data_IF_004898541302
#
_entry.id   IF_004898541302
#
_cell.length_a   1.000
_cell.length_b   1.000
_cell.length_c   1.000
_cell.angle_alpha   90.00
_cell.angle_beta   90.00
_cell.angle_gamma   90.00
#
_symmetry.space_group_name_H-M   'P 1'
#
loop_
_entity.id
_entity.type
_entity.pdbx_description
1 polymer ?
#
# COMPACT_ATOMS: atom_id res chain seq x y z
N UNK A 1 -0.55 18.67 -7.83
CA UNK A 1 -0.95 17.78 -9.00
C UNK A 1 -0.58 17.57 -10.34
N UNK A 2 -0.06 17.96 -11.08
CA UNK A 2 0.72 18.40 -12.17
C UNK A 2 2.09 17.94 -11.93
N UNK A 3 2.92 18.47 -10.96
CA UNK A 3 3.58 18.08 -10.82
C UNK A 3 3.85 16.17 -9.96
N UNK A 4 3.12 15.83 -9.52
CA UNK A 4 2.79 14.42 -8.91
C UNK A 4 2.75 13.73 -9.80
N UNK A 5 1.85 13.97 -11.06
CA UNK A 5 1.72 13.06 -12.18
C UNK A 5 2.67 12.76 -12.93
N UNK A 6 3.64 13.87 -12.64
CA UNK A 6 5.08 13.94 -13.83
C UNK A 6 6.13 12.77 -12.90
N UNK A 7 5.94 12.97 -11.87
CA UNK A 7 6.78 12.26 -10.82
C UNK A 7 7.16 10.56 -10.84
N UNK A 8 5.04 10.50 -11.09
CA UNK A 8 4.71 9.06 -10.77
C UNK A 8 4.10 8.47 -11.91
N UNK A 9 4.59 8.37 -12.93
CA UNK A 9 4.48 8.06 -14.65
C UNK A 9 3.69 6.68 -14.48
N UNK A 10 4.18 5.95 -13.47
CA UNK A 10 3.16 4.63 -13.05
C UNK A 10 1.92 4.45 -12.45
N UNK A 11 1.65 5.64 -11.84
CA UNK A 11 0.36 5.86 -11.19
C UNK A 11 -0.48 6.59 -12.31
N UNK A 12 -1.75 6.18 -12.11
CA UNK A 12 -3.21 7.09 -12.35
C UNK A 12 -3.49 8.25 -11.65
N UNK A 13 -4.55 8.57 -12.35
CA UNK A 13 -4.82 9.90 -11.28
C UNK A 13 -5.49 9.74 -10.71
N UNK A 14 -6.53 8.82 -10.38
CA UNK A 14 -7.15 8.56 -8.37
C UNK A 14 -5.46 7.88 -7.70
N UNK A 15 -4.90 6.98 -8.14
CA UNK A 15 -3.46 6.81 -7.39
C UNK A 15 -2.77 8.13 -6.83
N UNK A 16 -2.28 9.46 -8.22
CA UNK A 16 -1.74 10.45 -7.21
C UNK A 16 -2.37 11.13 -6.67
N UNK A 17 -3.85 11.72 -6.80
CA UNK A 17 -5.04 12.20 -6.10
C UNK A 17 -5.06 11.43 -4.26
N UNK A 18 -4.61 9.91 -4.52
CA UNK A 18 -4.52 9.72 -2.91
C UNK A 18 -3.31 9.78 -2.39
N UNK A 19 -2.42 9.79 -2.97
CA UNK A 19 -0.69 10.12 -2.59
C UNK A 19 -1.01 11.50 -2.01
N UNK A 20 -1.80 12.28 -2.92
CA UNK A 20 -1.61 13.88 -2.76
C UNK A 20 -2.85 14.32 -1.07
N UNK A 21 -3.63 13.38 -1.02
CA UNK A 21 -3.95 13.35 0.20
C UNK A 21 -3.55 13.21 1.55
N UNK A 22 -2.52 11.79 1.24
CA UNK A 22 -2.33 10.95 2.30
C UNK A 22 -0.55 11.73 2.88
N UNK A 23 -0.29 12.68 1.49
CA UNK A 23 0.74 12.98 1.84
C UNK A 23 0.86 14.71 2.31
N UNK A 24 -0.49 15.10 2.57
CA UNK A 24 -1.05 16.64 3.24
C UNK A 24 -0.83 16.22 4.48
N UNK A 25 -0.51 18.24 4.52
CA UNK A 25 -0.03 18.50 6.15
C UNK A 25 -1.17 18.69 6.80
N UNK A 26 -1.50 18.92 8.36
CA UNK A 26 -2.31 20.04 8.75
C UNK A 26 -1.56 21.21 9.35
N UNK A 27 0.15 22.04 9.10
CA UNK A 27 0.97 22.58 9.76
C UNK A 27 1.12 23.63 8.46
N UNK A 28 1.34 24.98 9.11
CA UNK A 28 2.01 26.15 9.05
C UNK A 28 3.17 26.62 8.29
N UNK A 29 3.98 26.77 7.79
CA UNK A 29 5.28 26.81 7.61
C UNK A 29 6.17 26.85 8.57
N UNK A 30 5.63 27.42 9.99
CA UNK A 30 6.25 27.50 11.33
C UNK A 30 6.06 26.40 11.85
N UNK A 31 5.86 25.33 11.44
CA UNK A 31 5.32 23.89 12.32
C UNK A 31 4.43 24.00 13.13
N UNK A 32 3.19 24.70 13.46
CA UNK A 32 2.62 25.15 13.98
C UNK A 32 1.15 24.67 13.49
N UNK A 33 0.04 23.89 14.20
CA UNK A 33 -1.01 23.07 13.33
C UNK A 33 -1.84 24.43 12.75
N UNK A 34 -2.44 23.95 12.08
CA UNK A 34 -3.45 25.23 11.21
C UNK A 34 -4.69 25.67 12.01
N UNK A 35 -4.49 27.21 12.05
CA UNK A 35 -5.32 28.04 12.93
C UNK A 35 -5.33 27.17 14.03
N UNK A 36 -4.70 27.37 15.36
CA UNK A 36 -4.18 27.07 16.73
C UNK A 36 -5.45 27.20 17.20
N UNK A 37 -5.68 26.43 18.61
CA UNK A 37 -6.71 26.92 19.70
C UNK A 37 -6.82 28.10 19.71
N UNK A 38 -8.28 28.38 19.67
CA UNK A 38 -8.74 29.78 19.71
C UNK A 38 -8.97 31.03 18.53
N UNK A 39 -8.75 30.42 17.49
CA UNK A 39 -9.55 31.23 16.69
C UNK A 39 -11.01 30.59 15.91
N UNK A 40 -11.84 31.67 16.40
CA UNK A 40 -13.58 31.22 15.84
C UNK A 40 -13.83 32.00 14.38
N UNK A 41 -14.73 31.72 13.61
CA UNK A 41 -15.75 32.15 12.75
C UNK A 41 -16.36 33.78 13.18
N UNK A 42 -16.50 34.17 12.04
CA UNK A 42 -17.58 35.19 12.97
C UNK A 42 -19.15 34.77 13.39
N UNK A 43 -19.46 33.87 13.31
CA UNK A 43 -20.47 33.44 14.23
C UNK A 43 -20.13 32.80 16.01
N UNK A 44 -18.63 32.77 16.33
CA UNK A 44 -18.11 31.86 17.01
C UNK A 44 -17.42 30.75 17.15
N UNK A 45 -18.08 30.17 16.09
CA UNK A 45 -17.51 28.55 16.13
C UNK A 45 -15.71 28.10 15.82
N UNK A 46 -15.25 27.28 16.64
CA UNK A 46 -14.21 26.94 16.85
C UNK A 46 -13.72 26.60 15.19
N UNK A 47 -12.72 27.08 14.81
CA UNK A 47 -11.97 27.14 13.23
C UNK A 47 -10.89 26.21 13.67
N UNK A 48 -10.77 25.26 14.60
CA UNK A 48 -9.69 24.64 14.99
C UNK A 48 -9.32 23.46 14.18
N UNK A 49 -8.36 22.92 13.76
CA UNK A 49 -8.43 21.47 13.21
C UNK A 49 -8.75 20.44 14.55
N UNK A 50 -9.37 19.52 14.50
CA UNK A 50 -9.77 18.51 15.64
C UNK A 50 -9.38 17.20 14.86
N UNK A 51 -9.07 16.95 13.84
CA UNK A 51 -8.71 15.70 13.59
C UNK A 51 -7.47 14.79 14.02
N UNK A 52 -7.18 13.92 14.43
CA UNK A 52 -6.14 13.33 14.24
C UNK A 52 -4.79 13.54 12.97
N UNK A 53 -3.72 13.52 13.64
CA UNK A 53 -2.69 13.06 12.36
C UNK A 53 -2.90 11.81 11.29
N UNK A 54 -2.96 12.25 9.78
CA UNK A 54 -3.17 11.25 9.24
C UNK A 54 -4.86 10.83 8.71
N UNK A 55 -5.44 11.86 9.39
CA UNK A 55 -7.24 11.76 8.98
C UNK A 55 -7.63 13.20 8.60
N UNK A 56 -8.77 13.07 7.47
CA UNK A 56 -9.74 14.33 7.10
C UNK A 56 -10.54 15.16 8.14
N UNK A 57 -10.30 16.01 8.21
CA UNK A 57 -10.31 17.44 9.14
C UNK A 57 -12.44 17.52 8.52
N UNK A 58 -13.20 17.58 9.10
CA UNK A 58 -14.68 18.20 8.91
C UNK A 58 -14.86 19.17 7.92
N UNK A 59 -14.12 20.22 8.45
CA UNK A 59 -13.36 21.89 8.05
C UNK A 59 -13.09 21.70 6.43
N UNK A 60 -11.40 21.26 7.24
CA UNK A 60 -10.44 21.84 6.20
C UNK A 60 -9.59 20.07 5.43
N UNK A 61 -11.17 19.11 5.52
CA UNK A 61 -10.51 17.86 4.55
C UNK A 61 -9.13 17.59 5.13
N UNK A 62 -8.27 17.18 3.80
CA UNK A 62 -6.28 16.53 3.74
C UNK A 62 -6.15 17.70 4.86
N UNK A 63 -6.46 18.98 4.72
CA UNK A 63 -5.33 20.58 4.69
C UNK A 63 -4.57 20.29 3.86
N UNK A 64 -3.37 21.19 3.91
CA UNK A 64 -2.51 21.43 2.92
C UNK A 64 -1.74 20.52 2.41
N UNK A 65 -1.80 20.29 0.60
CA UNK A 65 -1.14 19.62 0.22
C UNK A 65 0.48 20.16 0.12
N UNK A 66 1.07 18.73 0.66
CA UNK A 66 2.91 18.56 1.37
C UNK A 66 3.00 17.87 -0.46
N UNK A 67 3.89 18.87 -1.25
CA UNK A 67 4.49 18.60 -2.64
C UNK A 67 6.00 17.84 -1.89
N UNK A 68 6.75 18.58 -0.61
CA UNK A 68 8.05 17.78 -0.35
C UNK A 68 7.56 16.23 -0.31
N UNK A 69 6.99 16.23 1.18
CA UNK A 69 6.54 14.26 1.05
C UNK A 69 6.21 13.78 0.27
N UNK A 70 4.97 14.45 -0.91
CA UNK A 70 4.57 14.24 -1.66
C UNK A 70 5.58 13.09 -3.23
N UNK A 71 6.85 13.89 -3.53
CA UNK A 71 7.87 13.08 -3.70
C UNK A 71 8.69 12.16 -3.47
N UNK A 72 7.94 11.26 -2.10
CA UNK A 72 8.47 9.96 -1.86
C UNK A 72 7.94 8.95 -1.47
N UNK A 73 6.57 8.87 -2.23
CA UNK A 73 5.10 7.85 -2.03
C UNK A 73 4.44 8.17 -1.60
N UNK A 74 3.71 7.41 -1.15
CA UNK A 74 2.02 7.39 -0.39
C UNK A 74 2.85 7.87 0.93
N UNK A 75 1.76 8.41 1.86
CA UNK A 75 1.67 8.22 3.29
C UNK A 75 0.58 7.32 3.75
N UNK A 76 -0.16 6.88 3.03
CA UNK A 76 -1.05 6.23 3.68
C UNK A 76 -1.31 5.08 2.50
N UNK A 77 -2.41 3.76 2.76
CA UNK A 77 -3.35 3.39 1.31
C UNK A 77 -4.65 3.81 1.19
N UNK A 78 -5.33 3.94 1.07
CA UNK A 78 -6.70 4.78 1.72
C UNK A 78 -7.98 3.36 0.69
N UNK A 79 -6.93 1.77 -0.28
CA UNK A 79 -7.75 1.33 -0.68
C UNK A 79 -6.30 -0.35 -0.74
N UNK A 80 -6.98 -1.22 -1.50
CA UNK A 80 -5.93 -2.14 -1.76
C UNK A 80 -5.37 -1.85 -3.32
N UNK A 81 -4.39 -1.57 -3.28
CA UNK A 81 -3.11 -0.71 -4.25
C UNK A 81 -2.57 -1.88 -5.09
N UNK A 82 -2.76 -1.47 -6.43
CA UNK A 82 -2.07 -2.17 -7.20
C UNK A 82 -1.29 -1.06 -8.22
N UNK A 83 -0.01 -1.39 -7.77
CA UNK A 83 1.23 -0.51 -8.50
C UNK A 83 1.78 -1.26 -9.87
N UNK A 84 1.18 -0.97 -10.78
CA UNK A 84 1.45 -1.29 -12.68
C UNK A 84 2.77 -0.41 -12.78
N UNK A 85 3.94 -1.37 -12.94
CA UNK A 85 5.60 -0.27 -12.70
C UNK A 85 6.01 -0.69 -14.55
N UNK A 86 5.21 -0.53 -15.51
CA UNK A 86 5.16 -0.54 -16.80
C UNK A 86 5.87 0.27 -17.73
N UNK A 87 6.41 1.71 -17.33
CA UNK A 87 6.23 2.95 -18.14
C UNK A 87 7.94 3.37 -17.72
N UNK A 88 8.29 3.65 -16.04
CA UNK A 88 9.40 3.75 -15.37
C UNK A 88 10.15 2.61 -14.61
N UNK A 89 11.21 2.59 -15.06
CA UNK A 89 11.85 0.78 -14.86
C UNK A 89 12.30 1.30 -13.05
N UNK A 90 12.78 2.00 -12.56
CA UNK A 90 12.60 2.51 -11.16
C UNK A 90 12.35 3.39 -10.85
N UNK A 91 11.54 3.18 -9.03
CA UNK A 91 10.80 3.72 -8.08
C UNK A 91 11.33 3.92 -6.86
N UNK A 92 11.61 5.02 -6.29
CA UNK A 92 11.85 4.29 -4.76
C UNK A 92 10.45 5.62 -3.64
N UNK A 93 10.02 4.85 -3.10
CA UNK A 93 9.46 5.44 -1.50
C UNK A 93 9.69 5.41 -0.22
N UNK A 94 10.21 6.37 0.04
CA UNK A 94 10.55 6.66 1.40
C UNK A 94 9.76 7.37 2.68
N UNK A 95 8.88 7.94 2.53
CA UNK A 95 7.64 7.82 3.39
C UNK A 95 7.17 6.55 4.28
N UNK A 96 6.68 6.23 5.36
CA UNK A 96 5.79 5.45 5.67
C UNK A 96 5.22 5.21 5.55
N UNK A 97 4.73 3.77 5.10
CA UNK A 97 3.08 3.91 4.41
C UNK A 97 2.09 3.40 5.62
N UNK A 98 1.70 3.72 6.41
CA UNK A 98 0.03 3.65 7.01
C UNK A 98 -1.16 3.05 6.56
N UNK A 99 -2.01 2.73 6.97
CA UNK A 99 -3.81 2.71 7.29
C UNK A 99 -4.71 3.20 7.90
N UNK A 100 -4.38 4.41 8.46
CA UNK A 100 -5.15 5.05 9.50
C UNK A 100 -6.16 5.66 8.73
N UNK A 101 -6.14 6.01 7.64
CA UNK A 101 -7.38 6.58 6.47
C UNK A 101 -8.58 5.60 6.41
N UNK A 102 -8.23 4.74 6.04
CA UNK A 102 -8.93 3.52 5.55
C UNK A 102 -9.56 2.85 6.60
N UNK A 103 -8.87 2.48 7.86
CA UNK A 103 -9.79 2.20 9.43
C UNK A 103 -10.31 3.11 9.56
N UNK A 104 -10.23 4.49 9.79
CA UNK A 104 -11.20 5.51 9.87
C UNK A 104 -12.19 5.81 9.17
N UNK A 105 -12.31 5.09 8.11
CA UNK A 105 -13.45 4.82 6.99
C UNK A 105 -14.62 4.13 7.26
N UNK A 106 -13.49 2.73 7.14
CA UNK A 106 -14.28 1.70 7.89
C UNK A 106 -15.07 1.65 8.95
N UNK A 107 -14.57 2.76 9.56
CA UNK A 107 -15.66 3.22 11.33
C UNK A 107 -16.61 3.53 10.42
N UNK A 108 -16.51 4.95 10.48
CA UNK A 108 -17.65 5.68 9.68
C UNK A 108 -18.60 4.99 8.43
N UNK A 109 -18.66 3.98 7.71
CA UNK A 109 -18.96 3.20 7.04
C UNK A 109 -20.08 2.27 7.55
N UNK A 110 -19.46 1.63 8.89
CA UNK A 110 -19.96 1.07 9.31
C UNK A 110 -20.73 1.31 10.15
N UNK A 111 -20.92 2.58 10.85
CA UNK A 111 -22.08 3.21 11.62
C UNK A 111 -22.92 3.95 10.61
N UNK A 112 -22.74 4.73 9.41
CA UNK A 112 -24.20 4.59 8.65
C UNK A 112 -24.67 3.95 8.45
N UNK A 113 -23.96 2.21 7.77
CA UNK A 113 -24.80 1.33 7.57
C UNK A 113 -25.45 1.12 8.77
N UNK A 114 -25.07 0.93 10.00
CA UNK A 114 -25.92 0.10 10.85
C UNK A 114 -27.27 1.48 11.53
N UNK A 115 -27.15 2.50 11.14
CA UNK A 115 -28.11 3.93 11.22
C UNK A 115 -29.46 3.68 9.83
N UNK A 116 -28.33 3.13 8.81
CA UNK A 116 -29.19 3.20 7.30
C UNK A 116 -30.35 1.83 8.22
N UNK A 117 -29.72 1.19 8.46
CA UNK A 117 -30.66 -0.40 8.66
C UNK A 117 -31.69 -0.12 9.93
N UNK A 118 -31.36 0.65 10.80
CA UNK A 118 -31.88 1.14 11.48
C UNK A 118 -33.12 1.87 11.24
N UNK A 119 -32.83 2.91 10.69
CA UNK A 119 -33.58 3.93 10.47
C UNK A 119 -34.09 4.20 9.01
N UNK A 120 -33.77 3.72 7.97
CA UNK A 120 -33.91 3.75 6.64
C UNK A 120 -33.68 5.08 5.99
N UNK A 121 -34.07 5.87 5.14
CA UNK A 121 -33.69 7.14 4.39
C UNK A 121 -34.19 8.16 5.52
N UNK A 122 -34.45 7.73 6.44
CA UNK A 122 -34.74 8.84 8.25
C UNK A 122 -33.39 9.61 8.85
N UNK A 123 -32.63 8.08 8.53
CA UNK A 123 -31.14 8.63 8.90
C UNK A 123 -30.68 9.52 8.43
N UNK A 124 -30.63 9.86 6.76
CA UNK A 124 -30.12 10.80 6.20
C UNK A 124 -30.57 12.51 6.82
N UNK A 125 -31.66 12.66 7.64
CA UNK A 125 -31.65 13.63 8.33
C UNK A 125 -33.06 14.28 7.34
N UNK A 126 -33.80 15.19 8.05
CA UNK A 126 -34.55 16.46 7.38
C UNK A 126 -33.80 16.91 5.27
N UNK A 127 -35.25 16.86 4.50
CA UNK A 127 -34.82 17.29 3.13
C UNK A 127 -34.58 18.86 2.97
N UNK A 128 -33.67 19.52 2.29
CA UNK A 128 -33.90 20.30 1.77
C UNK A 128 -35.20 21.27 1.91
N UNK A 129 -34.26 22.81 2.44
CA UNK A 129 -36.00 23.49 2.19
C UNK A 129 -36.46 23.55 0.58
N UNK A 130 -35.31 23.17 -0.10
CA UNK A 130 -36.29 23.44 -1.51
C UNK A 130 -36.94 21.86 -2.43
N UNK A 131 -37.36 21.19 -1.49
CA UNK A 131 -38.10 19.85 -1.43
C UNK A 131 -38.99 19.98 -1.22
N UNK A 132 -40.30 20.13 -1.89
CA UNK A 132 -41.86 20.36 -1.31
C UNK A 132 -41.81 19.03 -0.17
N UNK A 133 -43.03 20.18 0.51
CA UNK A 133 -43.55 19.32 1.56
C UNK A 133 -44.56 18.43 1.11
N UNK A 134 -44.76 17.65 1.79
CA UNK A 134 -45.36 15.82 1.48
C UNK A 134 -46.49 16.31 0.92
N UNK A 135 -47.36 17.83 1.57
CA UNK A 135 -48.10 18.07 0.99
C UNK A 135 -48.54 18.86 -0.02
N UNK A 136 -47.45 19.04 -1.09
CA UNK A 136 -46.83 19.63 -2.05
C UNK A 136 -46.73 21.29 -1.78
N UNK A 137 -46.80 21.76 -0.31
CA UNK A 137 -46.45 23.32 -0.26
C UNK A 137 -44.83 23.45 -0.19
N UNK A 138 -44.51 24.82 -0.17
CA UNK A 138 -43.25 25.01 -0.21
C UNK A 138 -42.78 25.31 1.08
N UNK A 139 -41.41 24.73 1.25
CA UNK A 139 -40.75 25.14 2.84
C UNK A 139 -40.50 27.28 2.54
N UNK A 140 -41.11 27.63 3.63
CA UNK A 140 -40.86 29.17 3.97
C UNK A 140 -39.22 29.76 4.04
N UNK A 141 -38.16 28.67 3.52
CA UNK A 141 -36.93 29.24 3.70
C UNK A 141 -36.43 28.57 2.24
N UNK A 142 -37.21 28.00 1.43
CA UNK A 142 -37.37 27.81 0.08
C UNK A 142 -36.35 28.77 -0.65
N UNK A 143 -35.57 28.54 -0.80
CA UNK A 143 -35.05 29.11 -2.11
C UNK A 143 -35.32 29.76 -3.29
N UNK A 144 -35.56 31.02 -3.42
CA UNK A 144 -36.34 31.78 -4.60
C UNK A 144 -35.15 32.53 -5.88
N UNK A 145 -35.28 32.26 -6.99
CA UNK A 145 -35.14 32.94 -7.96
C UNK A 145 -35.55 34.19 -8.58
N UNK A 146 -35.63 35.59 -8.03
CA UNK A 146 -36.13 36.37 -8.14
C UNK A 146 -36.64 36.81 -9.62
N UNK A 147 -35.30 36.51 -11.07
CA UNK A 147 -35.88 36.02 -12.25
C UNK A 147 -36.85 35.23 -12.75
N UNK A 148 -37.11 34.36 -12.12
CA UNK A 148 -38.05 33.04 -12.19
C UNK A 148 -39.65 33.08 -12.16
N UNK A 149 -39.88 34.07 -11.06
CA UNK A 149 -40.72 34.74 -10.19
C UNK A 149 -41.79 35.57 -11.69
N UNK A 150 -40.91 36.68 -11.63
CA UNK A 150 -41.11 37.61 -13.11
C UNK A 150 -41.29 36.99 -14.63
N UNK A 151 -40.98 35.41 -14.71
CA UNK A 151 -40.75 35.41 -16.02
C UNK A 151 -41.99 34.98 -16.48
N UNK A 152 -42.50 35.86 -17.74
CA UNK A 152 -44.17 35.28 -18.51
C UNK A 152 -43.93 33.77 -18.93
N UNK A 153 -43.10 33.04 -19.60
CA UNK A 153 -43.47 31.68 -19.94
C UNK A 153 -43.25 30.70 -18.57
N UNK A 154 -42.65 30.79 -17.51
CA UNK A 154 -42.62 30.15 -16.52
C UNK A 154 -43.96 30.18 -15.71
N UNK A 155 -44.47 31.40 -15.62
CA UNK A 155 -45.99 31.54 -14.89
C UNK A 155 -46.88 30.75 -16.17
N UNK A 156 -46.82 30.52 -17.32
CA UNK A 156 -47.47 30.14 -18.05
C UNK A 156 -47.51 28.47 -17.97
N UNK A 157 -46.30 28.09 -17.64
CA UNK A 157 -45.92 26.45 -17.83
C UNK A 157 -46.69 26.22 -16.48
N UNK A 158 -46.68 26.72 -15.49
CA UNK A 158 -46.87 26.36 -13.76
C UNK A 158 -48.30 26.82 -13.64
N UNK A 159 -49.35 27.14 -14.19
CA UNK A 159 -50.08 27.62 -14.28
C UNK A 159 -50.55 29.26 -12.93
N UNK A 160 -49.13 30.17 -12.93
CA UNK A 160 -49.50 30.91 -12.11
C UNK A 160 -48.77 30.81 -10.94
N UNK A 161 -47.92 29.18 -11.04
CA UNK A 161 -47.18 28.98 -10.02
C UNK A 161 -45.67 28.75 -9.95
N UNK A 162 -44.79 29.81 -10.48
CA UNK A 162 -43.50 29.89 -11.17
C UNK A 162 -42.27 29.97 -9.62
N UNK A 163 -43.02 29.86 -8.65
CA UNK A 163 -42.38 29.39 -7.46
C UNK A 163 -41.76 27.83 -6.72
N UNK A 164 -43.03 27.07 -7.57
CA UNK A 164 -42.89 25.51 -7.77
C UNK A 164 -42.27 25.17 -8.96
N UNK A 165 -41.28 26.00 -9.87
CA UNK A 165 -40.79 25.45 -11.10
C UNK A 165 -39.91 24.59 -10.85
N UNK A 166 -38.57 24.84 -9.88
CA UNK A 166 -37.35 24.62 -9.91
C UNK A 166 -37.57 23.51 -8.56
N UNK A 167 -38.47 23.30 -8.06
CA UNK A 167 -38.41 22.55 -6.18
C UNK A 167 -38.88 21.10 -7.10
N UNK A 168 -37.76 20.32 -5.89
CA UNK A 168 -37.95 18.74 -6.76
C UNK A 168 -39.64 18.36 -5.85
N UNK A 169 -40.29 17.34 -5.91
CA UNK A 169 -41.20 16.85 -5.32
C UNK A 169 -41.06 15.97 -4.20
N UNK A 170 -41.87 15.95 -2.92
CA UNK A 170 -41.53 15.07 -2.05
C UNK A 170 -41.14 13.50 -2.13
N UNK A 171 -42.06 12.84 -3.06
CA UNK A 171 -42.16 11.68 -4.10
C UNK A 171 -40.81 11.53 -4.59
N UNK A 172 -40.18 12.44 -5.54
CA UNK A 172 -38.75 12.59 -5.82
C UNK A 172 -38.12 12.67 -4.97
N UNK A 173 -37.89 12.95 -4.14
CA UNK A 173 -36.49 13.32 -3.35
C UNK A 173 -36.45 11.93 -2.07
N UNK A 174 -37.91 11.54 -1.87
CA UNK A 174 -37.80 10.46 -1.43
C UNK A 174 -37.43 9.16 -1.84
N UNK A 175 -37.55 8.63 -3.24
CA UNK A 175 -37.42 8.19 -4.64
C UNK A 175 -35.75 7.75 -4.30
N UNK A 176 -35.50 8.85 -4.80
CA UNK A 176 -33.52 9.03 -4.73
C UNK A 176 -33.07 9.34 -4.01
N UNK A 177 -33.37 8.96 -2.89
CA UNK A 177 -32.58 9.43 -1.10
C UNK A 177 -32.30 7.99 -1.32
N UNK A 178 -33.12 6.92 -1.33
CA UNK A 178 -33.88 5.64 -1.21
C UNK A 178 -32.74 4.79 -1.94
N UNK A 179 -32.61 5.47 -3.72
CA UNK A 179 -32.05 4.73 -4.58
C UNK A 179 -30.69 5.13 -3.96
N UNK A 180 -30.06 5.88 -3.48
CA UNK A 180 -28.41 6.36 -3.07
C UNK A 180 -28.13 5.61 -2.01
N UNK A 181 -29.37 5.65 -1.47
CA UNK A 181 -28.90 5.17 -0.03
C UNK A 181 -28.77 3.45 0.07
N UNK A 182 -29.67 3.05 -0.68
CA UNK A 182 -29.23 1.53 -1.12
C UNK A 182 -28.05 1.32 -1.62
N UNK A 183 -27.70 2.07 -3.00
CA UNK A 183 -26.42 1.95 -3.79
C UNK A 183 -25.66 2.36 -2.48
N UNK A 184 -25.26 3.14 -1.54
CA UNK A 184 -24.05 3.25 -0.76
C UNK A 184 -23.98 1.87 0.18
N UNK A 185 -25.10 1.55 0.81
CA UNK A 185 -25.39 0.27 1.64
C UNK A 185 -24.51 -0.73 0.81
N UNK A 186 -25.37 -1.00 -0.46
CA UNK A 186 -24.34 -2.03 -1.37
C UNK A 186 -23.21 -2.06 -1.43
N UNK A 187 -22.83 -0.84 -1.88
CA UNK A 187 -20.87 -0.11 -1.80
C UNK A 187 -20.04 -1.05 -0.40
N UNK A 188 -20.57 -0.42 0.65
CA UNK A 188 -20.13 -0.33 1.70
C UNK A 188 -20.01 -1.96 1.98
N UNK A 189 -21.21 -2.89 1.84
CA UNK A 189 -21.69 -4.44 2.15
C UNK A 189 -19.91 -5.10 1.11
N UNK A 190 -19.98 -4.40 -0.02
CA UNK A 190 -18.87 -4.68 -1.18
C UNK A 190 -17.32 -4.90 -0.29
N UNK A 191 -17.30 -3.75 -0.02
CA UNK A 191 -16.15 -3.37 1.23
C UNK A 191 -15.58 -4.50 2.03
N UNK A 192 -16.70 -4.54 2.80
CA UNK A 192 -16.30 -5.63 3.69
C UNK A 192 -16.56 -7.03 3.19
N UNK A 193 -17.01 -7.79 2.05
CA UNK A 193 -17.04 -9.02 2.08
C UNK A 193 -15.40 -9.10 0.66
N UNK A 194 -15.22 -8.17 0.32
CA UNK A 194 -13.82 -8.08 -0.13
C UNK A 194 -13.09 -7.78 0.49
N UNK A 195 -13.13 -7.18 1.97
CA UNK A 195 -12.04 -7.06 2.65
C UNK A 195 -11.16 -5.43 2.34
N UNK A 196 -11.90 -4.53 1.55
CA UNK A 196 -11.39 -3.55 0.98
C UNK A 196 -11.34 -2.70 2.03
N UNK A 197 -11.27 -2.63 3.08
CA UNK A 197 -10.92 -1.67 4.11
C UNK A 197 -9.41 -1.94 4.77
N UNK A 198 -8.63 -3.39 4.14
CA UNK A 198 -7.42 -3.55 4.92
C UNK A 198 -7.07 -3.41 3.69
N UNK A 199 -5.59 -2.24 3.55
CA UNK A 199 -5.13 -1.64 3.29
C UNK A 199 -4.09 -2.87 2.51
N UNK A 200 -3.39 -3.02 1.38
CA UNK A 200 -2.69 -3.95 0.64
C UNK A 200 -1.66 -3.65 -0.78
N UNK A 201 -0.86 -4.36 -1.00
CA UNK A 201 -0.24 -3.40 -2.08
C UNK A 201 0.07 -5.12 -3.14
N UNK A 202 -0.25 -4.46 -4.36
CA UNK A 202 0.06 -5.63 -5.76
C UNK A 202 1.52 -5.25 -6.93
N UNK A 203 2.13 -5.29 -6.47
CA UNK A 203 3.16 -4.71 -7.45
C UNK A 203 3.75 -6.02 -8.53
N UNK A 204 3.44 -4.82 -9.36
CA UNK A 204 3.15 -5.64 -10.99
C UNK A 204 4.08 -4.65 -12.18
N UNK A 205 4.03 -5.56 -13.43
CA UNK A 205 5.14 -4.37 -14.19
C UNK A 205 6.52 -5.02 -14.45
N UNK A 206 7.87 -5.02 -15.29
CA UNK A 206 9.25 -5.24 -15.09
C UNK A 206 9.85 -4.60 -14.22
N UNK A 207 9.07 -2.64 -13.83
CA UNK A 207 9.90 -2.01 -12.76
C UNK A 207 10.60 -2.56 -11.37
N UNK A 208 11.37 -1.65 -10.96
CA UNK A 208 11.95 -1.96 -9.73
C UNK A 208 11.03 -0.71 -8.60
N UNK A 209 10.28 -1.25 -7.35
CA UNK A 209 10.51 -0.37 -6.62
C UNK A 209 11.25 -0.69 -5.00
N UNK A 210 11.30 0.10 -4.53
CA UNK A 210 12.42 0.30 -3.59
C UNK A 210 11.37 1.23 -2.28
N UNK A 211 11.70 0.35 -1.15
CA UNK A 211 10.20 0.93 -0.10
C UNK A 211 11.82 0.84 1.17
N UNK A 212 11.87 2.13 1.15
CA UNK A 212 13.04 2.54 2.70
C UNK A 212 12.05 2.67 3.65
N UNK A 213 10.96 3.15 3.98
CA UNK A 213 10.48 3.87 5.37
C UNK A 213 9.82 2.39 5.66
N UNK A 214 8.94 2.80 6.75
CA UNK A 214 8.41 2.05 7.60
C UNK A 214 6.66 1.58 7.84
N UNK A 215 6.53 0.91 7.05
CA UNK A 215 5.48 0.46 6.12
C UNK A 215 4.81 -0.47 6.87
N UNK A 216 3.59 0.28 7.65
CA UNK A 216 2.96 -1.13 8.51
C UNK A 216 1.35 -0.76 8.08
N UNK A 217 1.01 -1.08 7.15
CA UNK A 217 -0.35 -1.18 6.87
C UNK A 217 -0.57 -3.11 6.54
N UNK A 218 -1.62 -3.55 7.41
CA UNK A 218 -1.52 -4.86 7.79
C UNK A 218 -1.69 -5.63 6.65
N UNK A 219 -2.71 -5.49 5.49
CA UNK A 219 -2.69 -6.38 4.68
C UNK A 219 -1.75 -6.49 3.61
N UNK A 220 -1.11 -8.24 3.41
CA UNK A 220 -0.42 -8.70 2.51
C UNK A 220 -0.09 -7.99 1.11
N UNK A 221 1.58 -8.01 0.67
CA UNK A 221 2.02 -7.85 -0.65
C UNK A 221 2.10 -8.57 -1.39
N UNK A 222 1.41 -8.45 -2.71
CA UNK A 222 2.14 -9.48 -3.92
C UNK A 222 2.69 -9.30 -4.38
N UNK A 223 3.87 -9.98 -5.08
CA UNK A 223 4.86 -9.19 -6.15
C UNK A 223 4.60 -9.90 -7.55
N UNK A 224 3.93 -9.56 -8.04
CA UNK A 224 3.56 -10.60 -9.82
C UNK A 224 4.95 -10.10 -10.56
N UNK A 225 5.30 -8.95 -10.60
CA UNK A 225 6.45 -8.95 -11.23
C UNK A 225 7.09 -7.39 -11.15
N UNK A 226 8.04 -7.48 -11.85
CA UNK A 226 9.65 -6.66 -11.66
C UNK A 226 10.35 -7.12 -10.30
N UNK A 227 10.58 -6.42 -9.50
CA UNK A 227 11.55 -6.16 -8.69
C UNK A 227 10.83 -5.78 -7.11
N UNK A 228 10.68 -6.02 -6.37
CA UNK A 228 10.08 -4.92 -4.50
C UNK A 228 11.56 -5.48 -3.51
N UNK A 229 11.72 -3.84 -3.52
CA UNK A 229 13.18 -4.27 -2.46
C UNK A 229 12.91 -3.33 -1.42
N UNK A 230 12.77 -4.16 -0.06
CA UNK A 230 12.60 -3.85 1.22
C UNK A 230 13.78 -3.52 1.71
N UNK A 231 14.11 -1.95 2.35
CA UNK A 231 15.61 -1.58 2.77
C UNK A 231 14.94 -1.01 4.32
N UNK A 232 13.81 -0.89 4.17
CA UNK A 232 13.35 -0.28 5.89
C UNK A 232 12.80 -1.26 6.43
N UNK A 233 11.44 -1.37 6.99
CA UNK A 233 10.40 -2.35 7.97
C UNK A 233 9.12 -2.37 7.08
N UNK A 234 8.83 -3.73 7.06
CA UNK A 234 7.20 -4.20 6.32
C UNK A 234 6.29 -5.09 7.13
N UNK A 235 5.30 -4.35 7.94
CA UNK A 235 5.14 -5.38 9.01
C UNK A 235 4.11 -6.64 8.32
N UNK A 236 3.65 -6.47 7.24
CA UNK A 236 2.58 -7.54 6.52
C UNK A 236 3.40 -8.86 6.18
N UNK A 237 2.64 -9.59 5.79
CA UNK A 237 2.95 -10.86 4.91
C UNK A 237 3.75 -10.42 3.54
N UNK A 238 4.15 -11.10 2.69
CA UNK A 238 4.71 -10.97 1.24
C UNK A 238 4.74 -12.12 0.77
N UNK A 239 3.96 -12.20 -0.40
CA UNK A 239 3.94 -13.49 -1.56
C UNK A 239 4.30 -13.01 -2.68
N UNK A 240 5.17 -13.72 -2.88
CA UNK A 240 6.38 -14.14 -4.24
C UNK A 240 5.54 -14.59 -5.70
N UNK A 241 4.86 -14.08 -6.74
CA UNK A 241 4.09 -15.08 -7.87
C UNK A 241 4.61 -14.31 -9.17
N UNK A 242 5.77 -14.68 -9.29
CA UNK A 242 6.45 -14.44 -10.39
C UNK A 242 7.32 -13.17 -10.67
N UNK A 243 7.03 -12.51 -9.49
CA UNK A 243 8.16 -11.20 -9.25
C UNK A 243 9.57 -11.70 -8.46
N UNK A 244 9.87 -10.34 -8.07
CA UNK A 244 11.42 -10.67 -7.37
C UNK A 244 11.22 -9.81 -5.64
N UNK A 245 11.00 -10.42 -4.70
CA UNK A 245 11.69 -9.86 -3.33
C UNK A 245 12.75 -9.52 -3.06
N UNK A 246 13.66 -8.59 -3.11
CA UNK A 246 14.56 -8.61 -2.35
C UNK A 246 14.65 -7.12 -1.14
N UNK A 247 16.25 -6.83 -1.09
CA UNK A 247 16.76 -5.70 -0.35
C UNK A 247 16.94 -6.64 1.22
N UNK A 248 17.64 -5.48 1.63
CA UNK A 248 18.33 -5.88 3.25
C UNK A 248 17.28 -5.04 4.49
N UNK A 249 16.45 -5.05 4.54
CA UNK A 249 15.54 -4.65 5.56
C UNK A 249 14.77 -5.86 6.24
N UNK A 250 13.81 -5.73 6.95
CA UNK A 250 12.94 -6.98 8.05
C UNK A 250 11.29 -6.80 7.27
N UNK A 251 10.93 -7.94 7.15
CA UNK A 251 9.25 -8.17 7.11
C UNK A 251 9.37 -8.85 8.22
N UNK A 252 8.26 -8.24 9.05
CA UNK A 252 7.52 -8.53 10.22
C UNK A 252 6.78 -9.87 10.37
N UNK A 253 6.34 -10.33 9.30
CA UNK A 253 5.70 -11.08 9.19
C UNK A 253 6.19 -12.61 8.25
N UNK A 254 5.60 -13.29 7.21
CA UNK A 254 5.93 -14.30 6.91
C UNK A 254 6.01 -13.79 5.45
N UNK A 255 7.26 -14.56 4.67
CA UNK A 255 7.41 -14.84 3.27
C UNK A 255 7.65 -16.00 2.34
N UNK A 256 6.51 -15.84 1.51
CA UNK A 256 5.75 -17.16 0.61
C UNK A 256 6.30 -16.41 -0.47
N UNK A 257 7.37 -17.93 -1.41
CA UNK A 257 7.80 -17.63 -2.73
C UNK A 257 6.68 -19.24 -3.30
N UNK A 258 6.08 -17.99 -3.80
CA UNK A 258 5.05 -19.40 -4.73
C UNK A 258 5.59 -20.35 -6.06
N UNK A 259 6.56 -18.70 -7.14
CA UNK A 259 6.73 -18.94 -8.48
C UNK A 259 7.31 -18.35 -8.54
N UNK A 260 7.82 -16.96 -7.86
CA UNK A 260 9.19 -15.81 -8.23
C UNK A 260 9.99 -16.57 -7.60
N UNK A 261 11.26 -15.30 -7.42
CA UNK A 261 12.29 -15.14 -6.99
C UNK A 261 12.77 -14.51 -5.47
N UNK A 262 13.48 -15.26 -4.35
CA UNK A 262 13.76 -14.11 -3.14
C UNK A 262 14.96 -14.01 -3.37
N UNK A 263 15.59 -12.50 -3.72
CA UNK A 263 17.22 -12.46 -3.67
C UNK A 263 17.21 -11.40 -2.78
N UNK A 264 17.88 -11.84 -1.26
CA UNK A 264 18.50 -10.94 -0.45
C UNK A 264 19.39 -9.90 -0.52
N UNK A 265 19.36 -8.72 0.07
CA UNK A 265 20.66 -7.84 -0.14
C UNK A 265 20.28 -6.55 -1.08
N UNK A 266 21.11 -5.62 -1.24
CA UNK A 266 20.96 -4.44 -1.35
C UNK A 266 22.01 -4.23 -1.77
N UNK A 267 22.77 -4.29 -3.41
CA UNK A 267 24.06 -3.88 -3.71
C UNK A 267 24.44 -2.29 -3.47
N UNK A 268 25.76 -2.27 -4.20
CA UNK A 268 26.14 -0.68 -3.47
C UNK A 268 25.86 0.29 -4.86
N UNK A 269 25.65 -0.22 -5.81
CA UNK A 269 25.25 0.05 -6.66
C UNK A 269 23.56 0.58 -6.51
N UNK A 270 23.18 0.22 -5.97
CA UNK A 270 21.12 0.18 -5.60
C UNK A 270 21.29 1.36 -4.68
N UNK A 271 22.10 0.60 -3.62
CA UNK A 271 22.41 1.56 -2.66
C UNK A 271 22.97 3.36 -2.79
N UNK A 272 24.04 3.28 -3.79
CA UNK A 272 24.24 4.63 -4.08
C UNK A 272 22.74 6.03 -4.40
N UNK A 273 22.12 4.79 -5.03
CA UNK A 273 20.69 5.60 -5.65
C UNK A 273 19.89 6.37 -4.48
N UNK A 274 19.92 5.41 -3.33
CA UNK A 274 19.38 5.88 -2.45
C UNK A 274 19.68 6.75 -1.49
N UNK A 275 18.84 7.68 -0.87
CA UNK A 275 19.38 8.68 0.01
C UNK A 275 19.68 8.40 1.77
N UNK A 276 20.77 8.23 2.33
CA UNK A 276 20.73 8.06 3.39
C UNK A 276 20.48 6.07 3.74
N UNK A 277 20.90 5.54 2.31
CA UNK A 277 20.18 3.45 3.16
C UNK A 277 22.12 3.39 2.48
N UNK A 278 22.27 2.36 3.19
CA UNK A 278 23.33 1.64 2.90
C UNK A 278 23.65 0.35 2.39
N UNK A 279 24.18 -0.20 1.81
CA UNK A 279 23.89 -1.59 1.00
C UNK A 279 23.95 -2.10 2.09
N UNK A 280 23.20 -3.65 1.94
CA UNK A 280 23.04 -4.81 2.76
C UNK A 280 23.01 -6.07 2.28
N UNK A 281 23.11 -7.14 3.03
CA UNK A 281 23.43 -8.57 2.59
C UNK A 281 22.26 -9.17 3.21
N UNK A 282 21.49 -8.79 3.78
CA UNK A 282 20.71 -9.86 4.96
C UNK A 282 19.54 -9.27 4.98
N UNK A 283 18.32 -9.76 4.15
CA UNK A 283 16.81 -9.54 4.49
C UNK A 283 16.31 -10.55 5.81
N UNK A 284 16.19 -9.79 6.78
CA UNK A 284 15.21 -10.49 8.52
C UNK A 284 13.52 -10.46 7.93
N UNK A 285 13.27 -11.90 8.23
CA UNK A 285 11.73 -11.99 8.22
C UNK A 285 11.95 -12.60 9.66
N UNK A 286 10.71 -11.92 10.07
CA UNK A 286 10.07 -11.89 11.70
C UNK A 286 9.14 -13.24 11.71
N UNK A 287 7.96 -13.77 10.56
CA UNK A 287 7.58 -15.04 10.39
C UNK A 287 8.02 -16.05 9.70
N UNK A 288 7.86 -17.06 8.79
CA UNK A 288 8.28 -18.42 8.07
C UNK A 288 8.28 -17.67 6.85
N UNK A 289 9.80 -18.32 6.19
CA UNK A 289 10.17 -18.58 5.03
C UNK A 289 9.80 -20.06 4.15
N UNK A 290 8.60 -19.87 3.08
CA UNK A 290 8.38 -20.68 2.37
C UNK A 290 8.76 -20.59 0.86
N UNK A 291 9.66 -21.29 0.28
CA UNK A 291 10.09 -21.77 -1.05
C UNK A 291 9.24 -22.49 -1.81
N UNK A 292 8.17 -22.64 -2.58
CA UNK A 292 7.21 -23.72 -3.20
C UNK A 292 8.56 -23.70 -4.18
N UNK A 293 7.72 -25.05 -4.82
CA UNK A 293 8.47 -25.76 -5.85
C UNK A 293 8.95 -25.20 -7.16
N UNK A 294 7.90 -23.89 -7.41
CA UNK A 294 8.54 -23.23 -8.62
C UNK A 294 9.57 -21.92 -8.47
N UNK A 295 9.12 -21.84 -6.79
CA UNK A 295 10.05 -20.70 -6.19
C UNK A 295 11.67 -20.59 -6.26
N UNK A 296 12.03 -19.96 -6.34
CA UNK A 296 13.95 -19.58 -6.64
C UNK A 296 14.41 -19.03 -5.32
N UNK A 297 15.35 -19.27 -4.81
CA UNK A 297 16.03 -18.37 -3.85
C UNK A 297 17.34 -18.14 -4.55
N UNK A 298 17.79 -16.88 -4.81
CA UNK A 298 19.05 -16.34 -5.77
C UNK A 298 20.39 -15.91 -4.45
N UNK A 299 21.53 -15.99 -4.15
CA UNK A 299 22.23 -15.68 -3.57
C UNK A 299 23.67 -15.54 -4.15
N UNK A 300 24.19 -14.25 -3.92
CA UNK A 300 25.66 -13.61 -4.55
C UNK A 300 26.47 -13.83 -3.71
N UNK A 301 27.35 -14.35 -3.66
CA UNK A 301 29.01 -14.86 -2.88
C UNK A 301 30.05 -13.60 -3.60
N UNK A 302 30.34 -12.66 -3.35
CA UNK A 302 31.46 -11.74 -3.17
C UNK A 302 32.52 -12.10 -2.57
N UNK A 303 32.67 -12.82 -1.55
CA UNK A 303 33.98 -12.83 -0.74
C UNK A 303 33.65 -13.93 0.28
N UNK A 304 34.50 -14.41 1.09
CA UNK A 304 34.42 -14.95 2.37
C UNK A 304 33.35 -14.46 3.84
N UNK A 305 33.47 -13.33 3.51
CA UNK A 305 32.65 -12.50 4.76
C UNK A 305 31.28 -11.30 4.05
N UNK A 306 30.93 -11.55 2.20
CA UNK A 306 30.21 -10.99 1.56
C UNK A 306 29.89 -11.69 0.64
N UNK A 307 28.06 -11.67 1.35
CA UNK A 307 27.06 -13.02 0.64
C UNK A 307 25.85 -12.61 1.05
N UNK A 308 24.83 -12.38 0.42
CA UNK A 308 23.87 -12.32 0.88
C UNK A 308 23.21 -13.31 1.57
N UNK A 309 21.68 -13.46 2.31
CA UNK A 309 21.55 -14.42 3.40
C UNK A 309 19.65 -13.89 3.53
N UNK A 310 19.18 -14.92 4.13
CA UNK A 310 17.71 -14.57 5.01
C UNK A 310 18.33 -15.18 6.24
N UNK A 311 17.43 -14.30 6.89
CA UNK A 311 16.98 -14.84 8.97
C UNK A 311 15.83 -14.98 8.73
N UNK A 312 15.22 -16.10 8.91
CA UNK A 312 14.25 -16.43 9.90
C UNK A 312 13.82 -16.61 10.76
N UNK A 313 12.77 -15.71 11.75
CA UNK A 313 12.79 -16.09 13.11
C UNK A 313 11.56 -17.46 12.94
N UNK A 314 10.52 -17.76 12.23
CA UNK A 314 10.16 -18.72 11.82
C UNK A 314 10.53 -19.73 11.41
N UNK A 315 9.68 -20.86 10.72
CA UNK A 315 10.49 -22.15 10.57
C UNK A 315 10.93 -21.41 8.74
N UNK A 316 12.01 -22.66 8.49
CA UNK A 316 11.92 -22.33 7.00
C UNK A 316 11.07 -23.85 6.27
N UNK A 317 10.43 -23.32 5.07
CA UNK A 317 10.12 -24.36 4.25
C UNK A 317 10.87 -24.60 2.86
N UNK A 318 11.48 -25.40 2.62
CA UNK A 318 12.00 -25.22 1.28
C UNK A 318 11.89 -26.62 0.30
N UNK A 319 11.58 -26.26 -1.16
CA UNK A 319 11.05 -27.38 -2.23
C UNK A 319 11.37 -26.62 -3.29
N UNK A 320 11.54 -25.24 -3.76
CA UNK A 320 11.97 -24.97 -4.95
C UNK A 320 13.62 -24.77 -5.10
N UNK A 321 13.89 -23.93 -5.69
CA UNK A 321 15.44 -24.09 -6.32
C UNK A 321 16.35 -23.41 -6.03
N UNK A 322 17.96 -23.00 -5.77
CA UNK A 322 18.54 -22.57 -5.12
C UNK A 322 19.27 -21.41 -6.34
N UNK A 323 19.77 -20.44 -6.55
CA UNK A 323 20.67 -20.00 -7.60
C UNK A 323 21.89 -19.11 -7.06
N UNK A 324 23.07 -19.30 -7.07
CA UNK A 324 24.17 -18.66 -6.63
C UNK A 324 25.21 -18.34 -8.31
N UNK A 325 25.72 -16.85 -7.24
CA UNK A 325 26.19 -16.00 -8.15
C UNK A 325 27.42 -15.98 -7.54
N UNK A 326 28.68 -16.52 -7.73
CA UNK A 326 29.81 -16.83 -7.48
C UNK A 326 30.57 -15.17 -7.83
N UNK A 327 31.42 -14.38 -6.93
CA UNK A 327 32.50 -13.20 -8.10
C UNK A 327 33.33 -13.47 -7.38
N UNK A 328 34.01 -13.74 -6.07
CA UNK A 328 34.77 -13.66 -5.40
C UNK A 328 35.54 -14.59 -5.37
N UNK A 329 37.02 -14.46 -4.93
CA UNK A 329 38.17 -15.74 -4.57
C UNK A 329 37.36 -16.18 -2.53
N UNK A 330 37.48 -17.48 -3.12
CA UNK A 330 36.72 -18.22 -1.62
C UNK A 330 37.49 -18.99 -1.41
N UNK A 331 37.92 -18.75 0.53
CA UNK A 331 39.09 -20.07 0.59
C UNK A 331 38.27 -21.48 1.14
N UNK A 332 38.98 -22.72 0.58
CA UNK A 332 38.29 -23.99 1.71
C UNK A 332 38.19 -24.08 2.87
N UNK A 333 36.78 -24.17 3.11
CA UNK A 333 36.78 -24.22 4.46
C UNK A 333 35.49 -23.24 4.56
N UNK A 334 35.37 -22.45 4.29
CA UNK A 334 34.41 -21.52 4.42
C UNK A 334 33.46 -21.93 4.28
N UNK A 335 32.37 -21.40 5.69
CA UNK A 335 30.69 -21.53 5.57
C UNK A 335 30.23 -20.52 4.99
N UNK A 336 29.31 -20.35 4.60
CA UNK A 336 27.89 -19.76 4.20
C UNK A 336 26.62 -20.31 4.64
N UNK A 337 26.09 -19.41 5.60
CA UNK A 337 24.81 -19.64 6.45
C UNK A 337 23.88 -18.82 5.17
N UNK A 338 23.29 -19.65 4.44
CA UNK A 338 22.47 -18.66 3.45
C UNK A 338 20.94 -18.45 4.04
N UNK A 339 20.65 -19.49 4.19
CA UNK A 339 19.14 -19.16 5.28
C UNK A 339 19.43 -19.54 6.73
N UNK A 340 18.41 -19.00 7.79
CA UNK A 340 18.79 -19.61 9.14
C UNK A 340 17.10 -19.60 9.38
N UNK A 341 16.57 -20.63 10.30
CA UNK A 341 14.89 -19.85 10.42
C UNK A 341 15.11 -20.85 12.36
N UNK A 342 14.05 -21.05 12.82
CA UNK A 342 13.53 -21.28 13.98
C UNK A 342 13.49 -23.16 13.68
N UNK A 343 13.50 -23.75 12.84
CA UNK A 343 13.58 -25.34 12.13
C UNK A 343 13.66 -24.88 10.07
N UNK A 344 13.90 -26.17 10.27
CA UNK A 344 14.22 -26.30 8.85
C UNK A 344 13.39 -28.10 8.07
N UNK A 345 12.49 -27.83 7.31
CA UNK A 345 11.72 -28.59 6.69
C UNK A 345 11.39 -28.44 5.12
N UNK A 346 12.48 -29.84 4.64
CA UNK A 346 12.67 -30.15 3.71
C UNK A 346 13.89 -29.33 2.78
N UNK A 347 14.27 -29.15 1.67
CA UNK A 347 15.48 -28.86 1.05
C UNK A 347 15.28 -28.47 -0.46
N UNK A 348 16.26 -27.50 -0.98
CA UNK A 348 16.48 -27.30 -2.74
C UNK A 348 16.31 -28.38 -3.26
N UNK A 349 15.58 -28.32 -4.32
CA UNK A 349 15.55 -29.45 -5.28
C UNK A 349 16.80 -29.38 -6.00
N UNK A 350 16.78 -31.45 -6.00
CA UNK A 350 18.43 -31.90 -6.44
C UNK A 350 19.49 -31.52 -5.35
N UNK A 351 19.05 -30.69 -4.51
CA UNK A 351 20.36 -30.48 -3.41
C UNK A 351 19.93 -31.29 -1.75
N UNK A 352 20.25 -32.53 -1.66
CA UNK A 352 20.09 -32.79 -0.53
C UNK A 352 21.16 -32.70 0.76
N UNK A 353 20.80 -33.24 1.83
CA UNK A 353 22.37 -33.30 2.24
C UNK A 353 23.65 -33.84 2.10
N UNK A 354 24.69 -33.20 2.28
CA UNK A 354 25.94 -33.25 1.69
C UNK A 354 25.95 -33.44 0.25
N UNK A 355 24.58 -33.05 -0.54
CA UNK A 355 25.21 -32.92 -1.65
C UNK A 355 26.55 -31.98 -2.72
N UNK A 356 27.15 -32.33 -3.11
CA UNK A 356 28.43 -31.93 -3.87
C UNK A 356 27.77 -31.04 -5.14
N UNK A 357 28.31 -29.22 -4.98
CA UNK A 357 27.55 -28.15 -5.80
C UNK A 357 28.88 -27.66 -6.67
N UNK A 358 28.72 -27.77 -7.77
CA UNK A 358 29.67 -27.08 -8.53
C UNK A 358 29.30 -25.94 -9.46
N UNK A 359 29.76 -24.74 -8.38
CA UNK A 359 29.29 -23.46 -9.41
C UNK A 359 30.49 -22.37 -9.04
N UNK A 360 30.51 -21.58 -10.22
CA UNK A 360 31.25 -20.18 -9.90
C UNK A 360 32.92 -20.54 -9.92
N UNK A 361 33.31 -22.30 -10.02
CA UNK A 361 34.75 -22.70 -10.04
C UNK A 361 34.82 -22.92 -8.86
N UNK A 362 34.11 -23.50 -8.03
CA UNK A 362 34.52 -23.99 -6.80
C UNK A 362 33.30 -25.14 -6.43
N UNK A 363 33.80 -26.33 -5.46
CA UNK A 363 32.70 -27.32 -5.13
C UNK A 363 32.56 -27.09 -3.79
N UNK A 364 30.89 -26.92 -3.46
CA UNK A 364 30.58 -26.50 -2.33
C UNK A 364 29.72 -28.04 -1.68
N UNK A 365 29.91 -28.20 -0.45
CA UNK A 365 28.86 -28.98 0.57
C UNK A 365 27.75 -28.63 0.97
N UNK A 366 26.98 -28.88 0.60
CA UNK A 366 25.13 -28.48 1.52
C UNK A 366 25.30 -29.39 2.37
N UNK A 367 24.26 -28.18 3.93
CA UNK A 367 24.08 -29.26 4.60
C UNK A 367 22.87 -28.43 5.05
N UNK A 368 21.80 -28.93 5.86
CA UNK A 368 20.69 -28.72 6.31
C UNK A 368 20.53 -28.11 7.80
N UNK A 369 21.89 -28.85 8.85
CA UNK A 369 21.99 -28.93 10.03
C UNK A 369 22.00 -27.66 10.74
N UNK A 370 21.55 -27.68 12.03
CA UNK A 370 21.09 -26.45 13.04
C UNK A 370 20.43 -25.60 12.34
N UNK A 371 19.29 -25.96 11.86
CA UNK A 371 17.84 -25.19 11.65
C UNK A 371 18.11 -24.33 10.50
N UNK A 372 19.42 -24.30 9.80
CA UNK A 372 20.31 -23.24 8.43
C UNK A 372 20.40 -24.02 7.27
N UNK A 373 20.29 -23.48 6.41
CA UNK A 373 21.21 -24.08 5.11
C UNK A 373 22.17 -23.00 5.03
N UNK A 374 23.37 -24.16 4.64
CA UNK A 374 24.90 -23.87 4.84
C UNK A 374 25.61 -24.18 3.45
N UNK A 375 26.88 -23.53 2.92
CA UNK A 375 27.49 -24.13 2.05
C UNK A 375 28.83 -23.88 2.15
N UNK A 376 29.96 -25.06 2.11
CA UNK A 376 31.02 -25.41 2.62
C UNK A 376 31.62 -25.23 1.80
N UNK A 377 33.05 -23.98 1.55
CA UNK A 377 33.70 -24.39 0.11
C UNK A 377 34.65 -25.70 0.57
N UNK A 378 34.62 -26.88 -0.60
CA UNK A 378 35.42 -28.17 -0.31
C UNK A 378 36.84 -27.43 -1.07
N UNK A 379 36.66 -27.15 -2.23
CA UNK A 379 38.07 -26.93 -3.09
C UNK A 379 37.62 -25.90 -4.22
N UNK A 380 38.24 -25.09 -4.86
CA UNK A 380 38.54 -24.60 -6.19
C UNK A 380 38.58 -25.74 -7.29
N UNK A 381 37.48 -25.93 -8.09
CA UNK A 381 37.38 -26.93 -9.40
C UNK A 381 38.30 -26.54 -10.65
N UNK A 382 39.78 -26.60 -11.14
CA UNK A 382 40.10 -26.35 -11.71
C UNK A 382 39.15 -25.87 -13.27
N UNK A 383 39.46 -25.05 -14.20
CA UNK A 383 38.63 -24.50 -15.31
C UNK A 383 39.38 -24.83 -16.04
N UNK A 384 38.79 -26.41 -16.74
CA UNK A 384 39.22 -27.43 -17.86
C UNK A 384 38.56 -26.35 -19.05
N UNK A 385 39.02 -25.46 -19.00
CA UNK A 385 38.60 -24.67 -20.11
C UNK A 385 38.04 -25.53 -21.77
N UNK A 386 36.92 -25.15 -22.21
CA UNK A 386 36.44 -25.41 -23.27
C UNK A 386 36.14 -24.42 -23.70
#
# INVERSE_FOLDING_TARGET
MGVLLSRYPNMDAKQVRELMFTTANNKMSDGVRFLGTGQTSPSGASIAWTAPDGLPDERWGWGIPDLAKGMYGPGQFLSPMTYNMDKAPLDVWSNDISQIAIKEREREDLEWLAGYKEQGIAYAGEFSPNVLNPDGTLDEQAFMLQGILGDPSIQAITNGHPELYDKITHEDAVKWRKEWMDERAAYIQNNIDNNLYTASLTKQGPGTLIMTGDETYEGGTTVEGGKLSITGSHASSIDVKGGTLGGSGSVGDSVTVTSGVLRPGLASEEAAQLTGTSAGNVLNVGGNVTVGRQGRVAVTISGDRDYTSVRAAGNLVLDGELDLDVRGKLTPGTVFTIMSGSSINGGFHALPENRALNVGGYLFRVSYKNNSMTLTVMQPVPNNGK
#
